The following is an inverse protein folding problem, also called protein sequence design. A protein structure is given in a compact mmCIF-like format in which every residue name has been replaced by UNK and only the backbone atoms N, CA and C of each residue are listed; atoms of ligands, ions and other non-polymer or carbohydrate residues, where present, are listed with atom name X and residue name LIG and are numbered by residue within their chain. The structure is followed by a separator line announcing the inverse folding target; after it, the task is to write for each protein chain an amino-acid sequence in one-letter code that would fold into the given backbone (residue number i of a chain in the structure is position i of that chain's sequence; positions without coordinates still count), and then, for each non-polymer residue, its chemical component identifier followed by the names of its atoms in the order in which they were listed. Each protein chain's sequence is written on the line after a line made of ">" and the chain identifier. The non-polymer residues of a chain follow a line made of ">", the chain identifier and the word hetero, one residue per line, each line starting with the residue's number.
data_IF_076107972788
#
_entry.id   IF_076107972788
#
_cell.length_a   1.000
_cell.length_b   1.000
_cell.length_c   1.000
_cell.angle_alpha   90.00
_cell.angle_beta   90.00
_cell.angle_gamma   90.00
#
_symmetry.space_group_name_H-M   'P 1'
#
loop_
_entity.id
_entity.type
_entity.pdbx_description
1 polymer ?
#
# COMPACT_ATOMS: atom_id res chain seq x y z
N UNK A 1 -11.11 -14.10 -3.63
CA UNK A 1 -10.01 -13.89 -2.97
C UNK A 1 -9.94 -13.65 -1.57
N UNK A 2 -8.68 -14.00 -0.72
CA UNK A 2 -8.56 -13.57 0.78
C UNK A 2 -7.41 -12.78 0.86
N UNK A 3 -7.88 -11.86 1.53
CA UNK A 3 -7.16 -10.19 1.59
C UNK A 3 -6.66 -10.39 3.44
N UNK A 4 -5.71 -9.87 3.36
CA UNK A 4 -4.68 -10.09 5.05
C UNK A 4 -4.06 -8.81 4.98
N UNK A 5 -4.40 -7.78 5.85
CA UNK A 5 -3.42 -6.50 5.71
C UNK A 5 -2.14 -6.94 6.81
N UNK A 6 -1.42 -6.84 6.27
CA UNK A 6 -0.05 -7.95 7.39
C UNK A 6 0.55 -6.28 8.22
N UNK A 7 0.44 -4.87 7.61
CA UNK A 7 0.91 -3.63 7.76
C UNK A 7 -0.14 -2.64 7.36
N UNK A 8 -0.33 -1.39 8.22
CA UNK A 8 -1.12 -0.69 7.49
C UNK A 8 -0.91 0.50 8.17
N UNK A 9 0.13 0.52 8.75
CA UNK A 9 1.31 1.87 9.25
C UNK A 9 1.99 2.65 8.00
N UNK A 10 2.13 3.57 8.62
CA UNK A 10 3.02 5.20 7.49
C UNK A 10 4.54 3.96 7.84
N UNK A 11 5.80 5.41 6.80
CA UNK A 11 7.13 5.09 6.92
C UNK A 11 7.39 4.28 8.40
N UNK A 12 7.06 5.20 9.60
CA UNK A 12 7.67 5.17 11.22
C UNK A 12 6.98 4.27 11.60
N UNK A 13 5.46 3.71 11.57
CA UNK A 13 4.91 3.13 11.97
C UNK A 13 4.37 3.69 13.38
N UNK A 14 3.24 3.03 13.91
CA UNK A 14 2.56 3.59 14.97
C UNK A 14 2.48 2.31 16.21
N UNK A 15 3.22 2.43 17.40
CA UNK A 15 3.67 3.34 18.11
C UNK A 15 5.39 3.57 17.23
N UNK A 16 5.43 5.26 16.95
CA UNK A 16 7.15 5.18 16.46
C UNK A 16 7.64 5.65 17.71
N UNK A 17 8.72 5.25 17.36
CA UNK A 17 10.06 5.05 18.01
C UNK A 17 10.10 6.58 18.59
N UNK A 18 9.92 6.34 20.10
CA UNK A 18 10.57 7.81 20.95
C UNK A 18 9.38 8.65 21.07
N UNK A 19 8.26 8.78 20.54
CA UNK A 19 7.33 8.95 20.54
C UNK A 19 6.31 9.13 21.93
N UNK A 20 6.17 9.98 22.33
CA UNK A 20 5.22 10.24 23.21
C UNK A 20 3.60 11.32 23.25
N UNK A 21 2.88 10.86 21.93
CA UNK A 21 1.89 11.63 21.66
C UNK A 21 1.14 10.61 22.51
N UNK A 22 -0.34 11.41 22.30
CA UNK A 22 -1.79 10.24 22.75
C UNK A 22 -2.00 9.10 22.44
N UNK A 23 -1.72 9.26 20.53
CA UNK A 23 -2.14 8.06 20.22
C UNK A 23 -0.96 6.86 19.86
N UNK A 24 0.15 7.53 19.99
CA UNK A 24 1.29 6.23 20.87
C UNK A 24 1.46 5.70 22.12
N UNK A 25 0.64 6.26 22.92
CA UNK A 25 0.74 6.22 24.21
C UNK A 25 -0.84 4.82 24.52
N UNK A 26 -1.99 5.69 23.46
CA UNK A 26 -3.27 4.69 23.59
C UNK A 26 -2.78 3.49 23.01
N UNK A 27 -2.18 3.10 21.32
CA UNK A 27 -1.61 1.64 21.40
C UNK A 27 -0.91 1.22 21.71
N UNK A 28 0.08 1.49 22.83
CA UNK A 28 0.78 0.81 23.68
C UNK A 28 -0.02 0.45 24.84
N UNK A 29 -1.00 0.80 24.98
CA UNK A 29 -1.83 0.89 26.16
C UNK A 29 -2.73 -0.59 25.60
N UNK A 30 -3.56 -0.60 24.91
CA UNK A 30 -4.35 -1.32 24.16
C UNK A 30 -3.10 -2.03 23.18
N UNK A 31 -2.34 -2.31 23.06
CA UNK A 31 -0.93 -3.80 22.70
C UNK A 31 -1.93 -3.37 21.01
N UNK A 32 -1.64 -2.34 20.37
CA UNK A 32 -1.88 -2.29 19.05
C UNK A 32 -0.61 -1.71 18.59
N UNK A 33 -0.13 -2.16 16.87
CA UNK A 33 0.66 -1.76 16.55
C UNK A 33 0.22 -1.57 15.12
N UNK A 34 0.58 -1.13 14.46
CA UNK A 34 0.31 -0.53 12.91
C UNK A 34 2.20 -0.95 12.44
N UNK A 35 2.79 -2.02 11.71
CA UNK A 35 3.56 -1.57 10.89
C UNK A 35 3.25 -1.29 9.90
N UNK A 36 4.64 -1.39 8.67
CA UNK A 36 4.73 -0.46 7.84
C UNK A 36 4.01 -1.43 6.64
N UNK A 37 3.29 -0.61 5.63
CA UNK A 37 2.51 -1.04 5.22
C UNK A 37 2.72 -2.63 3.73
N UNK A 38 1.98 -3.55 4.22
CA UNK A 38 2.25 -4.95 2.89
C UNK A 38 0.91 -5.49 3.38
N UNK A 39 0.17 -5.98 2.03
CA UNK A 39 -0.89 -6.81 1.60
C UNK A 39 -0.75 -8.16 1.24
N UNK A 40 -0.88 -8.96 2.07
CA UNK A 40 -0.89 -10.30 1.53
C UNK A 40 -2.42 -10.77 0.94
N UNK A 41 -2.53 -11.56 -0.28
CA UNK A 41 -3.39 -11.69 -0.63
C UNK A 41 -3.38 -13.28 -1.60
N UNK A 42 -4.46 -14.28 -1.02
CA UNK A 42 -4.29 -15.23 -1.19
C UNK A 42 -5.26 -15.83 -2.01
N UNK A 43 -5.12 -16.86 -3.15
CA UNK A 43 -6.13 -17.45 -4.12
C UNK A 43 -6.65 -18.71 -3.66
N UNK A 44 -7.05 -19.17 -2.56
CA UNK A 44 -7.78 -20.03 -2.24
C UNK A 44 -8.13 -21.52 -2.76
N UNK A 45 -8.08 -21.25 -4.44
CA UNK A 45 -8.64 -22.34 -5.37
C UNK A 45 -7.33 -22.87 -6.19
N UNK A 46 -6.61 -22.09 -5.86
CA UNK A 46 -5.12 -22.41 -6.13
C UNK A 46 -4.29 -22.76 -5.27
N UNK A 47 -4.40 -22.25 -3.85
CA UNK A 47 -3.47 -23.12 -2.69
C UNK A 47 -2.09 -21.54 -3.22
N UNK A 48 -1.54 -20.80 -3.67
CA UNK A 48 -1.25 -19.48 -3.73
C UNK A 48 -1.37 -18.29 -3.31
N UNK A 49 -0.57 -17.59 -3.40
CA UNK A 49 -0.48 -16.60 -2.66
C UNK A 49 0.67 -14.74 -3.14
N UNK A 50 -0.12 -14.05 -3.19
CA UNK A 50 0.52 -12.73 -3.47
C UNK A 50 1.16 -11.64 -2.45
N UNK A 51 2.31 -11.03 -1.96
CA UNK A 51 2.61 -10.20 -1.15
C UNK A 51 2.81 -8.69 -1.81
N UNK A 52 1.87 -8.04 -1.73
CA UNK A 52 2.09 -6.40 -2.34
C UNK A 52 3.14 -5.92 -1.38
N UNK A 53 4.26 -5.13 -1.65
CA UNK A 53 5.32 -4.46 -0.70
C UNK A 53 5.59 -5.28 0.19
N UNK A 54 7.26 -5.40 0.20
CA UNK A 54 7.62 -6.35 1.25
C UNK A 54 8.33 -5.32 2.55
N UNK A 55 7.61 -5.28 3.11
CA UNK A 55 7.70 -4.09 4.56
C UNK A 55 8.84 -4.52 5.08
N UNK A 56 10.20 -4.01 5.49
CA UNK A 56 10.58 -3.95 6.73
C UNK A 56 10.65 -4.77 7.91
N UNK A 57 9.31 -4.79 8.24
CA UNK A 57 8.91 -5.08 9.47
C UNK A 57 8.41 -7.25 8.50
N UNK A 58 8.55 -7.27 7.14
CA UNK A 58 8.30 -8.88 6.76
C UNK A 58 8.38 -9.95 7.76
N UNK A 59 9.37 -9.55 8.52
CA UNK A 59 9.75 -11.02 9.41
C UNK A 59 8.87 -10.81 10.67
N UNK A 60 8.52 -9.79 10.90
CA UNK A 60 7.45 -9.94 12.20
C UNK A 60 6.58 -10.08 11.68
N UNK A 61 5.87 -9.36 10.43
CA UNK A 61 4.38 -9.60 9.78
C UNK A 61 4.37 -11.23 9.61
N UNK A 62 5.10 -11.92 9.27
CA UNK A 62 5.19 -13.15 8.97
C UNK A 62 4.74 -14.29 9.59
N UNK A 63 5.57 -13.67 11.24
CA UNK A 63 5.26 -14.23 12.42
C UNK A 63 4.16 -14.24 13.47
N UNK A 64 3.36 -13.05 13.06
CA UNK A 64 2.66 -12.77 14.00
C UNK A 64 1.33 -12.95 13.52
N UNK A 65 1.17 -13.03 12.02
CA UNK A 65 0.19 -13.12 10.85
C UNK A 65 0.69 -14.97 10.76
N UNK A 66 -0.43 -15.54 10.39
CA UNK A 66 -0.88 -16.77 10.18
C UNK A 66 -0.90 -17.07 8.32
N UNK A 67 -0.22 -16.38 7.77
CA UNK A 67 -0.20 -16.49 6.56
C UNK A 67 1.01 -17.18 5.54
N UNK A 68 0.89 -17.72 4.92
CA UNK A 68 1.69 -18.52 4.20
C UNK A 68 2.87 -17.87 3.47
N UNK A 69 3.89 -18.51 2.96
CA UNK A 69 5.14 -17.55 2.30
C UNK A 69 4.45 -17.21 0.81
N UNK A 70 4.82 -15.89 0.72
CA UNK A 70 4.22 -15.54 -0.75
C UNK A 70 4.76 -16.30 -2.16
N UNK A 71 3.96 -16.85 -3.30
CA UNK A 71 4.57 -17.31 -4.56
C UNK A 71 4.66 -16.83 -5.60
N UNK A 72 4.52 -15.29 -4.96
CA UNK A 72 4.80 -14.13 -5.84
C UNK A 72 4.50 -13.17 -5.58
N UNK A 73 5.55 -11.79 -5.13
CA UNK A 73 6.04 -10.60 -4.91
C UNK A 73 5.27 -9.24 -5.84
N UNK A 74 4.79 -8.03 -5.69
CA UNK A 74 4.69 -6.61 -6.30
C UNK A 74 5.25 -6.10 -5.52
N UNK A 75 6.05 -4.98 -6.22
CA UNK A 75 6.93 -3.76 -5.57
C UNK A 75 6.17 -2.24 -6.21
N UNK A 76 5.39 -1.56 -5.54
CA UNK A 76 4.56 -0.62 -5.99
C UNK A 76 5.93 0.38 -5.82
N UNK A 77 6.47 0.52 -5.14
CA UNK A 77 8.12 1.54 -5.30
C UNK A 77 9.00 1.41 -4.70
N UNK A 78 10.13 2.56 -4.67
CA UNK A 78 11.35 2.18 -3.58
C UNK A 78 11.26 2.61 -2.57
N UNK A 79 10.74 3.16 -1.76
CA UNK A 79 10.81 3.98 -0.84
C UNK A 79 11.35 2.27 0.53
N UNK A 80 11.81 2.82 1.48
CA UNK A 80 12.58 1.88 2.37
C UNK A 80 11.60 0.88 2.85
N UNK A 81 10.38 1.37 3.46
CA UNK A 81 9.18 0.85 4.16
C UNK A 81 8.25 0.10 3.03
N UNK A 82 8.62 0.13 1.79
CA UNK A 82 7.92 -1.19 0.54
C UNK A 82 8.83 -1.77 0.01
N UNK A 83 10.17 -1.49 0.04
CA UNK A 83 11.06 -2.66 -0.72
C UNK A 83 12.11 -3.61 0.45
N UNK A 84 12.28 -3.19 1.52
CA UNK A 84 14.21 -3.50 2.33
C UNK A 84 12.97 -4.32 3.44
N UNK A 85 12.09 -5.13 3.26
CA UNK A 85 12.19 -6.12 3.64
C UNK A 85 12.56 -7.55 2.76
N UNK A 86 12.67 -7.38 0.92
CA UNK A 86 12.23 -8.05 0.24
C UNK A 86 13.70 -8.79 0.75
N UNK A 87 14.86 -8.35 1.50
CA UNK A 87 16.23 -9.54 1.49
C UNK A 87 15.82 -10.67 2.60
N UNK A 88 14.87 -10.77 3.32
CA UNK A 88 14.15 -11.86 4.16
C UNK A 88 13.79 -13.05 3.30
N UNK A 89 13.71 -13.09 1.78
CA UNK A 89 13.69 -14.15 0.94
C UNK A 89 14.87 -14.97 1.22
N UNK A 90 15.59 -14.49 1.04
CA UNK A 90 16.59 -15.04 1.42
C UNK A 90 16.84 -16.69 2.19
N UNK A 91 16.99 -17.59 1.56
CA UNK A 91 16.90 -19.47 2.69
C UNK A 91 15.46 -19.14 2.95
N UNK A 92 14.71 -18.69 2.55
CA UNK A 92 13.02 -18.89 2.73
C UNK A 92 12.22 -19.45 1.37
N UNK A 93 12.70 -19.58 0.36
CA UNK A 93 11.85 -20.24 -0.77
C UNK A 93 13.57 -19.97 -1.71
N UNK A 94 12.81 -20.79 -2.78
CA UNK A 94 13.94 -21.49 -4.07
C UNK A 94 13.99 -20.39 -5.19
N UNK A 95 12.64 -19.89 -5.42
CA UNK A 95 12.19 -18.81 -6.82
C UNK A 95 11.42 -17.98 -5.84
N UNK A 96 11.01 -16.67 -6.26
CA UNK A 96 9.73 -15.94 -5.76
C UNK A 96 10.42 -14.85 -7.31
N UNK A 97 9.11 -14.76 -7.97
CA UNK A 97 8.99 -13.69 -8.95
C UNK A 97 8.52 -12.15 -8.58
N UNK A 98 9.06 -11.42 -8.88
CA UNK A 98 8.98 -10.12 -8.44
C UNK A 98 8.09 -9.23 -9.31
N UNK A 99 6.82 -8.40 -9.56
CA UNK A 99 6.49 -7.79 -10.10
C UNK A 99 6.84 -6.49 -10.36
N UNK A 100 7.04 -5.62 -11.17
CA UNK A 100 6.68 -4.05 -10.79
C UNK A 100 7.44 -3.66 -12.15
N UNK A 101 6.46 -2.21 -12.23
CA UNK A 101 6.80 -1.36 -13.17
C UNK A 101 8.16 -1.00 -13.77
N UNK A 102 7.77 -1.07 -14.96
CA UNK A 102 9.25 -0.69 -15.79
C UNK A 102 9.50 0.79 -16.98
N UNK A 103 8.51 1.46 -16.11
CA UNK A 103 8.97 3.29 -16.75
C UNK A 103 9.94 3.90 -16.07
N UNK A 104 10.78 4.20 -16.49
CA UNK A 104 11.84 4.79 -16.03
C UNK A 104 11.71 5.94 -15.46
N UNK A 105 11.63 6.34 -14.14
CA UNK A 105 11.44 7.09 -13.62
C UNK A 105 12.57 8.43 -13.46
N UNK A 106 12.79 9.76 -13.21
CA UNK A 106 13.14 10.84 -14.34
C UNK A 106 14.29 11.03 -13.18
N UNK A 107 14.13 10.88 -11.57
CA UNK A 107 14.86 11.43 -10.39
C UNK A 107 16.00 9.76 -10.83
N UNK A 108 15.58 9.02 -10.54
CA UNK A 108 16.76 8.05 -9.97
C UNK A 108 16.99 7.12 -10.97
N UNK A 109 16.25 7.49 -13.03
CA UNK A 109 17.31 7.26 -14.05
C UNK A 109 17.07 5.43 -14.18
N UNK A 110 16.27 4.74 -13.29
CA UNK A 110 15.84 3.45 -13.09
C UNK A 110 14.19 3.62 -13.04
N UNK A 111 13.70 2.23 -13.32
CA UNK A 111 12.59 2.29 -13.08
C UNK A 111 12.31 1.28 -11.28
N UNK A 112 10.80 1.26 -10.94
CA UNK A 112 10.97 0.51 -10.25
C UNK A 112 11.89 -1.67 -9.97
N UNK A 113 11.29 -1.97 -11.19
CA UNK A 113 11.84 -2.97 -11.60
C UNK A 113 13.50 -3.37 -11.78
N UNK A 114 13.77 -2.47 -12.61
CA UNK A 114 15.25 -2.22 -12.24
C UNK A 114 16.17 -1.91 -10.65
N UNK A 115 15.90 -0.83 -10.20
CA UNK A 115 15.82 -1.02 -8.88
C UNK A 115 15.23 -1.98 -8.01
N UNK A 116 14.97 -2.78 -8.07
CA UNK A 116 14.74 -4.34 -7.72
C UNK A 116 15.68 -4.93 -8.04
N UNK A 117 16.06 -5.29 -9.10
CA UNK A 117 17.13 -6.00 -9.99
C UNK A 117 18.62 -5.82 -9.51
N UNK A 118 18.72 -4.39 -9.02
CA UNK A 118 20.21 -4.24 -8.87
C UNK A 118 19.99 -4.31 -7.43
N UNK A 119 19.45 -3.57 -6.59
CA UNK A 119 19.32 -3.41 -4.79
C UNK A 119 19.91 -5.07 -4.66
N UNK A 120 18.72 -6.28 -5.14
CA UNK A 120 18.94 -7.59 -4.99
C UNK A 120 19.39 -8.42 -5.71
N UNK A 121 20.09 -8.10 -6.63
CA UNK A 121 21.38 -9.34 -7.30
C UNK A 121 21.92 -10.11 -7.14
N UNK A 122 21.67 -9.82 -5.37
CA UNK A 122 22.80 -10.90 -4.46
C UNK A 122 22.03 -11.98 -4.31
N UNK A 123 20.88 -11.59 -4.62
CA UNK A 123 19.49 -13.08 -4.07
C UNK A 123 19.22 -13.78 -5.68
N UNK A 124 19.61 -14.96 -5.54
CA UNK A 124 19.32 -15.87 -6.32
C UNK A 124 18.36 -16.51 -6.71
N UNK A 125 16.96 -16.34 -5.39
CA UNK A 125 16.28 -16.77 -5.36
C UNK A 125 14.77 -15.54 -6.05
N UNK A 126 15.12 -14.93 -6.33
CA UNK A 126 14.77 -13.21 -7.00
C UNK A 126 14.47 -13.20 -8.26
N UNK A 127 14.06 -13.56 -8.96
CA UNK A 127 13.52 -13.34 -10.24
C UNK A 127 12.49 -11.79 -10.66
N UNK A 128 12.94 -10.80 -11.54
CA UNK A 128 12.20 -9.47 -11.47
C UNK A 128 11.37 -9.72 -13.28
N UNK A 129 10.43 -9.49 -13.08
CA UNK A 129 9.45 -9.48 -14.34
C UNK A 129 9.19 -7.97 -14.31
N UNK A 130 9.26 -6.95 -15.53
CA UNK A 130 9.13 -5.88 -15.30
C UNK A 130 7.51 -5.97 -16.27
N UNK A 131 6.77 -4.82 -16.03
CA UNK A 131 5.30 -4.97 -16.65
C UNK A 131 5.41 -3.32 -16.89
N UNK A 132 4.68 -2.91 -17.92
CA UNK A 132 3.84 -1.73 -18.62
C UNK A 132 3.04 -1.54 -17.66
N UNK A 133 3.09 0.16 -17.57
CA UNK A 133 1.96 0.74 -16.99
C UNK A 133 1.01 0.56 -17.54
N UNK A 134 -0.82 -0.09 -16.94
CA UNK A 134 -2.15 -0.38 -17.43
C UNK A 134 -1.98 -1.49 -18.73
N UNK A 135 -0.75 -2.45 -18.59
CA UNK A 135 -0.55 -3.99 -18.64
C UNK A 135 -1.19 -4.58 -17.98
N UNK A 136 -2.17 -5.54 -18.55
CA UNK A 136 -3.04 -6.37 -17.37
C UNK A 136 -1.84 -8.10 -17.80
N UNK A 137 -1.69 -8.41 -16.47
CA UNK A 137 -1.30 -9.91 -16.19
C UNK A 137 -1.38 -10.74 -14.75
N UNK A 138 -1.62 -11.84 -15.68
CA UNK A 138 -1.77 -12.84 -14.40
C UNK A 138 -0.48 -13.52 -13.35
N UNK A 139 -1.04 -13.09 -12.07
CA UNK A 139 -0.06 -13.70 -10.64
C UNK A 139 -1.23 -14.66 -9.86
N UNK A 140 -0.66 -15.78 -10.17
CA UNK A 140 -1.62 -16.96 -8.92
C UNK A 140 -3.11 -16.78 -9.28
N UNK A 141 -3.45 -17.05 -10.53
CA UNK A 141 -4.63 -16.88 -11.57
C UNK A 141 -5.78 -15.90 -10.98
N UNK A 142 -4.79 -14.52 -10.57
CA UNK A 142 -5.47 -13.23 -10.42
C UNK A 142 -5.01 -11.98 -11.48
N UNK A 143 -5.56 -11.52 -12.42
CA UNK A 143 -5.76 -10.67 -13.36
C UNK A 143 -5.20 -9.04 -12.51
N UNK A 144 -3.69 -8.86 -12.83
CA UNK A 144 -3.40 -7.65 -12.18
C UNK A 144 -2.68 -6.55 -13.10
N UNK A 145 -2.86 -5.21 -12.72
CA UNK A 145 -2.33 -3.94 -13.54
C UNK A 145 -1.88 -2.84 -12.38
N UNK A 146 -0.90 -2.42 -12.64
CA UNK A 146 -0.10 -1.65 -12.45
C UNK A 146 -0.78 -0.33 -12.99
N UNK A 147 -0.84 0.70 -12.02
CA UNK A 147 -1.62 1.64 -12.41
C UNK A 147 -0.65 2.92 -12.09
N UNK A 148 -0.15 4.10 -12.44
CA UNK A 148 0.58 5.24 -12.20
C UNK A 148 -0.20 6.23 -11.55
N UNK A 149 0.46 6.60 -10.19
CA UNK A 149 -0.25 7.56 -9.21
C UNK A 149 0.89 9.09 -8.77
N UNK A 150 -0.12 9.83 -8.13
CA UNK A 150 0.90 10.89 -7.99
C UNK A 150 1.63 11.22 -6.65
N UNK A 151 3.08 10.54 -6.44
CA UNK A 151 3.89 10.41 -5.31
C UNK A 151 5.30 11.34 -5.53
N UNK A 152 5.18 12.62 -5.58
CA UNK A 152 6.28 13.19 -5.91
C UNK A 152 7.55 13.13 -5.07
N UNK A 153 8.98 12.86 -4.80
CA UNK A 153 9.23 12.92 -6.00
C UNK A 153 9.55 11.90 -6.95
N UNK A 154 9.16 10.94 -6.58
CA UNK A 154 9.48 9.29 -7.43
C UNK A 154 8.09 8.90 -7.70
N UNK A 155 8.09 7.99 -9.08
CA UNK A 155 7.05 7.24 -9.40
C UNK A 155 6.51 5.99 -8.46
N UNK A 156 5.24 6.12 -8.57
CA UNK A 156 4.63 5.16 -7.21
C UNK A 156 3.67 4.61 -8.38
N UNK A 157 2.72 3.30 -8.27
CA UNK A 157 1.91 2.51 -8.52
C UNK A 157 0.48 2.10 -7.32
N UNK A 158 -0.70 2.47 -7.84
CA UNK A 158 -1.71 1.83 -7.41
C UNK A 158 -1.40 0.37 -7.98
N UNK A 159 -2.26 -0.10 -7.39
CA UNK A 159 -2.42 -2.03 -7.99
C UNK A 159 -4.00 -2.10 -8.13
N UNK A 160 -4.43 -2.36 -9.10
CA UNK A 160 -6.00 -3.59 -9.81
C UNK A 160 -5.83 -5.21 -9.55
N UNK A 161 -6.51 -5.70 -8.73
CA UNK A 161 -6.59 -6.89 -8.40
C UNK A 161 -8.12 -7.57 -8.92
N UNK A 162 -8.09 -8.39 -9.57
CA UNK A 162 -9.46 -8.80 -9.93
C UNK A 162 -9.47 -10.48 -10.25
N UNK A 163 -10.35 -10.98 -9.66
CA UNK A 163 -10.24 -12.16 -9.97
C UNK A 163 -11.54 -12.53 -10.85
N UNK A 164 -10.85 -13.22 -12.19
CA UNK A 164 -11.33 -13.77 -13.39
C UNK A 164 -13.03 -14.70 -12.93
N UNK A 165 -12.82 -15.75 -11.75
CA UNK A 165 -13.90 -16.48 -11.33
C UNK A 165 -14.95 -15.71 -10.35
N UNK A 166 -14.95 -14.91 -10.14
CA UNK A 166 -15.95 -13.83 -9.33
C UNK A 166 -16.10 -12.64 -9.63
N UNK A 167 -15.53 -12.14 -10.59
CA UNK A 167 -15.15 -10.64 -10.89
C UNK A 167 -15.39 -9.93 -9.59
N UNK A 168 -14.44 -10.51 -8.64
CA UNK A 168 -14.25 -9.28 -7.15
C UNK A 168 -13.14 -8.26 -7.61
N UNK A 169 -13.24 -7.47 -7.27
CA UNK A 169 -11.93 -6.57 -7.37
C UNK A 169 -11.62 -5.88 -6.09
N UNK A 170 -9.86 -6.26 -5.82
CA UNK A 170 -9.48 -5.34 -4.77
C UNK A 170 -8.57 -4.52 -5.51
N UNK A 171 -8.65 -3.12 -5.31
CA UNK A 171 -7.99 -1.62 -5.54
C UNK A 171 -7.38 -0.93 -4.47
N UNK A 172 -6.03 -0.68 -4.91
CA UNK A 172 -4.83 -0.36 -4.11
C UNK A 172 -4.73 1.34 -4.54
N UNK A 173 -4.59 2.75 -3.59
CA UNK A 173 -4.32 3.55 -4.38
C UNK A 173 -2.57 3.92 -4.68
N UNK A 174 -2.10 3.11 -3.69
CA UNK A 174 -0.76 3.20 -3.47
C UNK A 174 -0.29 4.12 -2.83
N UNK A 175 0.90 4.69 -2.58
CA UNK A 175 1.39 6.47 -1.85
C UNK A 175 0.77 6.72 -2.75
N UNK A 176 0.14 7.95 -2.56
CA UNK A 176 -0.69 8.96 -3.37
C UNK A 176 -0.95 10.34 -3.28
N UNK A 177 -0.60 11.55 -3.42
CA UNK A 177 -1.77 12.41 -3.15
C UNK A 177 -2.76 12.56 -4.00
N UNK A 178 -3.87 13.17 -3.56
CA UNK A 178 -5.05 13.15 -4.46
C UNK A 178 -5.15 13.31 -5.84
N UNK A 179 -4.21 13.98 -6.54
CA UNK A 179 -3.76 14.37 -7.93
C UNK A 179 -3.94 12.92 -8.70
N UNK A 180 -3.95 11.45 -8.42
CA UNK A 180 -4.24 10.60 -9.25
C UNK A 180 -4.64 10.64 -10.58
N UNK A 181 -3.84 10.23 -11.72
CA UNK A 181 -4.77 10.30 -13.07
C UNK A 181 -5.65 9.98 -13.17
N UNK A 182 -6.77 10.52 -14.22
CA UNK A 182 -8.01 9.77 -14.51
C UNK A 182 -8.06 8.42 -14.80
N UNK A 183 -6.97 7.99 -15.56
CA UNK A 183 -6.89 7.19 -16.66
C UNK A 183 -6.86 5.59 -15.50
N UNK A 184 -5.98 6.09 -14.41
CA UNK A 184 -5.50 5.71 -12.88
C UNK A 184 -6.91 5.46 -12.12
N UNK A 185 -7.62 6.48 -11.89
CA UNK A 185 -8.91 6.49 -11.66
C UNK A 185 -9.66 5.76 -12.37
N UNK A 186 -10.14 5.15 -13.64
CA UNK A 186 -10.69 4.45 -14.48
C UNK A 186 -10.39 3.26 -14.44
N UNK A 187 -9.37 2.49 -13.93
CA UNK A 187 -8.61 1.38 -13.77
C UNK A 187 -8.93 0.88 -12.08
N UNK A 188 -8.81 1.55 -11.09
CA UNK A 188 -9.55 1.83 -9.79
C UNK A 188 -10.77 1.67 -9.57
N UNK A 189 -11.51 1.85 -10.35
CA UNK A 189 -13.32 1.95 -10.27
C UNK A 189 -14.08 1.07 -9.81
N UNK A 190 -14.78 1.07 -9.45
CA UNK A 190 -15.84 0.07 -8.62
C UNK A 190 -15.32 -0.84 -8.19
N UNK A 191 -14.19 -1.17 -7.07
CA UNK A 191 -13.68 -2.09 -6.25
C UNK A 191 -14.72 -2.59 -4.80
N UNK A 192 -14.83 -3.61 -4.78
CA UNK A 192 -15.83 -4.62 -3.46
C UNK A 192 -14.42 -4.07 -2.71
N UNK A 193 -13.67 -3.88 -2.59
CA UNK A 193 -12.18 -3.28 -1.73
C UNK A 193 -11.36 -2.69 -2.09
N UNK A 194 -11.71 -1.54 -1.55
CA UNK A 194 -10.70 -0.08 -1.96
C UNK A 194 -9.68 -0.05 -0.78
N UNK A 195 -8.32 0.01 -0.92
CA UNK A 195 -7.17 0.56 -0.04
C UNK A 195 -6.69 1.16 -0.25
N UNK A 196 -7.34 2.66 0.35
CA UNK A 196 -6.91 4.13 0.19
C UNK A 196 -5.92 4.61 1.30
N UNK A 197 -4.53 4.98 0.81
CA UNK A 197 -3.81 5.96 1.15
C UNK A 197 -4.44 7.09 2.19
N UNK A 198 -4.41 6.97 2.81
CA UNK A 198 -4.69 8.00 3.93
C UNK A 198 -3.76 8.56 5.52
N UNK A 199 -2.34 8.83 5.14
CA UNK A 199 -1.56 9.36 5.89
C UNK A 199 -1.94 9.98 7.46
N UNK A 200 -2.67 10.96 7.50
CA UNK A 200 -3.24 12.24 8.70
C UNK A 200 -4.25 12.87 8.44
N UNK A 201 -5.04 13.35 9.03
CA UNK A 201 -6.50 14.09 9.25
C UNK A 201 -5.99 15.74 8.25
N UNK A 202 -7.00 16.03 7.18
CA UNK A 202 -6.54 17.39 6.96
C UNK A 202 -6.20 18.65 7.79
N UNK A 203 -6.78 18.62 8.99
CA UNK A 203 -6.41 19.32 10.12
C UNK A 203 -5.03 19.50 10.51
N UNK A 204 -4.05 18.41 10.21
CA UNK A 204 -2.73 18.55 10.17
C UNK A 204 -2.00 19.09 8.99
N UNK A 205 -2.48 19.87 8.03
CA UNK A 205 -2.01 20.68 6.95
C UNK A 205 -1.60 22.04 7.93
N UNK A 206 -2.57 22.25 8.76
CA UNK A 206 -2.09 23.82 9.43
C UNK A 206 -0.51 23.59 10.02
N UNK A 207 -0.28 22.50 9.95
CA UNK A 207 1.09 22.54 11.13
C UNK A 207 1.94 21.67 9.95
N UNK A 208 1.92 21.79 8.81
CA UNK A 208 2.52 21.44 7.74
C UNK A 208 3.23 22.92 6.61
N UNK A 209 4.39 22.78 6.40
CA UNK A 209 5.27 23.87 5.78
C UNK A 209 4.73 24.48 4.38
N UNK A 210 4.37 23.62 4.12
CA UNK A 210 3.89 23.60 2.64
C UNK A 210 1.89 23.39 2.23
N UNK A 211 1.79 23.21 3.75
CA UNK A 211 -0.16 23.49 4.02
C UNK A 211 -0.66 22.25 3.67
N UNK A 212 -1.35 21.88 2.78
CA UNK A 212 -1.90 20.89 1.77
C UNK A 212 -2.26 21.23 0.14
N UNK A 213 -2.12 20.88 -0.80
CA UNK A 213 -2.07 21.21 -2.70
C UNK A 213 -3.52 20.96 -3.04
N UNK A 214 -3.69 19.95 -2.89
CA UNK A 214 -5.40 19.58 -3.23
C UNK A 214 -6.60 19.93 -2.35
N UNK A 215 -7.83 20.71 -3.00
CA UNK A 215 -9.20 21.11 -2.00
C UNK A 215 -10.33 20.70 -2.06
N UNK A 216 -11.10 20.50 -1.78
CA UNK A 216 -12.90 20.44 -2.14
C UNK A 216 -13.12 21.93 -2.18
N UNK A 217 -14.32 21.67 -2.71
CA UNK A 217 -15.18 22.79 -3.01
C UNK A 217 -15.38 23.69 -1.60
N UNK A 218 -15.32 23.19 -0.15
CA UNK A 218 -15.36 23.79 1.14
C UNK A 218 -13.93 24.15 1.43
N UNK A 219 -12.72 24.14 1.05
CA UNK A 219 -11.33 24.54 1.34
C UNK A 219 -10.55 23.34 2.16
N UNK A 220 -11.38 22.07 2.39
CA UNK A 220 -10.16 21.34 2.96
C UNK A 220 -9.33 20.62 2.45
N UNK A 221 -8.25 20.67 2.89
CA UNK A 221 -6.81 19.84 2.44
C UNK A 221 -7.50 18.39 1.69
N UNK A 222 -7.14 17.95 1.08
CA UNK A 222 -7.06 16.59 0.20
C UNK A 222 -5.85 15.93 0.28
N UNK A 223 -4.58 16.72 -0.11
CA UNK A 223 -3.41 16.41 0.08
C UNK A 223 -2.55 17.15 1.53
N UNK A 224 -1.66 16.18 1.63
CA UNK A 224 -0.98 16.67 2.78
C UNK A 224 0.29 17.19 2.50
N UNK A 225 0.54 18.19 2.73
CA UNK A 225 2.10 18.92 1.87
C UNK A 225 2.05 18.81 0.70
N UNK A 226 2.53 17.76 -0.15
CA UNK A 226 2.97 18.14 -1.42
C UNK A 226 2.48 16.00 -2.32
N UNK A 227 2.06 15.49 -0.94
CA UNK A 227 2.22 13.89 -1.38
C UNK A 227 1.21 13.27 0.19
N UNK A 228 1.32 11.90 -0.40
CA UNK A 228 -0.35 11.62 0.60
C UNK A 228 -1.40 11.97 0.43
N UNK A 229 -2.44 11.07 0.51
CA UNK A 229 -3.87 11.59 0.66
C UNK A 229 -4.46 11.92 2.46
N UNK A 230 -4.63 13.21 2.18
CA UNK A 230 -5.56 13.11 3.89
C UNK A 230 -6.51 12.26 4.15
N UNK A 231 -7.23 12.15 5.39
CA UNK A 231 -7.70 11.36 5.72
C UNK A 231 -9.42 12.20 4.29
N UNK A 232 -9.54 13.05 3.99
CA UNK A 232 -10.85 13.51 3.36
C UNK A 232 -10.83 13.24 1.80
N UNK A 233 -9.38 13.34 1.65
CA UNK A 233 -9.19 13.11 0.33
C UNK A 233 -9.05 11.66 -0.10
N UNK A 234 -8.60 10.73 0.87
CA UNK A 234 -8.86 9.27 0.66
C UNK A 234 -11.07 9.21 0.57
N UNK A 235 -11.62 9.63 1.82
CA UNK A 235 -12.50 9.85 1.78
C UNK A 235 -13.35 10.25 0.17
N UNK A 236 -12.94 11.60 -0.11
CA UNK A 236 -13.39 12.26 -1.38
C UNK A 236 -13.14 11.03 -2.85
N UNK A 237 -11.89 10.45 -2.75
CA UNK A 237 -11.44 9.34 -3.84
C UNK A 237 -12.14 8.60 -4.10
N UNK A 238 -12.75 7.35 -2.34
CA UNK A 238 -13.69 6.53 -2.52
C UNK A 238 -14.74 6.47 -3.31
N UNK A 239 -15.33 7.73 -2.81
CA UNK A 239 -16.86 8.44 -3.12
C UNK A 239 -16.46 8.45 -4.90
N UNK A 240 -15.42 9.02 -5.69
CA UNK A 240 -15.48 9.37 -6.91
C UNK A 240 -15.18 7.72 -7.84
N UNK A 241 -14.67 7.17 -7.04
CA UNK A 241 -14.48 5.80 -7.49
C UNK A 241 -15.56 4.68 -7.17
N UNK A 242 -16.65 4.85 -6.52
CA UNK A 242 -18.03 4.12 -6.05
C UNK A 242 -17.33 2.70 -5.48
N UNK A 243 -16.46 2.67 -4.69
CA UNK A 243 -16.33 1.72 -3.76
C UNK A 243 -16.78 1.26 -2.65
N UNK A 244 -17.22 -0.18 -2.57
CA UNK A 244 -18.02 -0.50 -2.15
C UNK A 244 -17.90 -0.51 -0.53
N UNK A 245 -16.48 -1.24 -0.15
CA UNK A 245 -16.28 -1.39 0.99
C UNK A 245 -14.45 -0.40 1.09
N UNK A 246 -14.28 0.44 2.00
CA UNK A 246 -12.91 1.38 1.88
C UNK A 246 -12.45 1.05 3.30
N UNK A 247 -10.69 0.94 3.30
CA UNK A 247 -9.91 0.66 4.30
C UNK A 247 -8.60 1.74 4.09
N UNK A 248 -8.75 2.47 5.28
CA UNK A 248 -7.27 3.58 5.51
C UNK A 248 -6.46 3.17 5.69
N UNK A 249 -4.86 2.87 4.60
CA UNK A 249 -3.65 2.31 4.92
C UNK A 249 -3.32 3.31 4.64
N UNK A 250 -1.73 2.82 5.29
CA UNK A 250 -0.26 3.90 5.24
C UNK A 250 -0.87 4.93 6.16
N UNK A 251 -1.26 4.64 7.50
CA UNK A 251 -1.93 5.77 8.02
C UNK A 251 -0.81 6.06 9.33
N UNK A 252 -0.43 7.48 9.66
CA UNK A 252 0.51 8.45 10.71
C UNK A 252 0.10 7.92 11.77
N UNK A 253 0.61 8.11 13.45
CA UNK A 253 0.47 8.44 14.24
C UNK A 253 0.02 9.75 14.79
N UNK A 254 -0.88 10.60 13.54
CA UNK A 254 -1.21 11.40 13.22
C UNK A 254 -3.05 11.94 13.68
N UNK A 255 -3.77 10.52 13.66
CA UNK A 255 -5.09 10.69 14.06
C UNK A 255 -5.25 10.77 15.52
N UNK A 256 -5.83 11.57 15.97
CA UNK A 256 -6.74 11.44 17.26
C UNK A 256 -6.86 10.40 18.30
N UNK A 257 -5.99 10.17 19.41
CA UNK A 257 -6.43 8.58 20.34
C UNK A 257 -7.83 7.88 20.14
N UNK A 258 -8.76 8.34 20.12
CA UNK A 258 -10.19 7.78 20.11
C UNK A 258 -10.62 7.58 18.89
N UNK A 259 -10.26 7.96 17.70
CA UNK A 259 -10.54 7.69 16.71
C UNK A 259 -9.72 6.79 15.66
N UNK A 260 -8.40 6.81 16.15
CA UNK A 260 -6.66 6.42 15.65
C UNK A 260 -6.78 4.93 15.14
N UNK A 261 -7.72 4.15 15.55
CA UNK A 261 -7.74 2.78 15.53
C UNK A 261 -9.47 2.71 15.40
N UNK A 262 -10.45 3.14 14.96
CA UNK A 262 -11.43 2.91 14.50
C UNK A 262 -12.12 3.13 13.14
N UNK A 263 -12.61 2.26 12.66
CA UNK A 263 -13.51 2.09 11.07
C UNK A 263 -13.32 3.51 10.91
N UNK A 264 -13.31 4.05 9.47
CA UNK A 264 -12.33 3.44 8.51
C UNK A 264 -10.43 2.57 8.48
N UNK A 265 -10.04 2.76 9.56
CA UNK A 265 -8.82 3.43 9.62
C UNK A 265 -8.50 1.55 9.88
N UNK A 266 -6.96 1.18 9.10
CA UNK A 266 -7.14 -0.19 8.84
C UNK A 266 -5.87 -0.56 9.94
N UNK A 267 -6.29 -1.88 10.75
CA UNK A 267 -5.62 -2.34 12.08
C UNK A 267 -4.58 -3.56 10.95
N UNK A 268 -3.28 -4.24 11.56
CA UNK A 268 -2.96 -5.07 11.54
C UNK A 268 -3.95 -6.29 11.65
N UNK A 269 -3.25 -7.13 10.76
CA UNK A 269 -4.14 -8.37 11.18
C UNK A 269 -5.69 -8.81 10.30
N UNK A 270 -6.30 -7.65 10.10
CA UNK A 270 -7.92 -7.28 9.10
C UNK A 270 -7.78 -8.47 8.08
N UNK A 271 -8.56 -9.34 8.21
CA UNK A 271 -8.88 -10.40 6.62
C UNK A 271 -10.05 -9.78 6.13
N UNK A 272 -10.32 -9.88 4.67
CA UNK A 272 -11.58 -9.46 4.07
C UNK A 272 -11.52 -10.62 2.95
N UNK A 273 -12.56 -11.44 3.24
CA UNK A 273 -12.73 -12.13 1.92
C UNK A 273 -13.82 -11.81 0.82
N UNK A 274 -13.36 -11.41 -0.23
CA UNK A 274 -14.01 -11.28 -1.21
C UNK A 274 -14.28 -12.13 -2.60
#
# INVERSE_FOLDING_TARGET
>A
MLVTLLGTGDTTGTPTVGCDCNTCEHARQRDIERTRFSVHIENPRRNESILIDFSPDFRQQFLQRNVSFPDAGIITHIHFDHLDGLGNAYRLCDDLPIHAANETDPQTTESVAETVARKYSYLDQVTVNPHSPFEVFEICGLDIQLVPVDHPPLYCYGVVIEDPVTNTKLSLSGDTSYGVPSESQDALSNPDLFLADAIVPASMCEHHPLGGKHHNKDGVPRTFGTKHMTREGACDLAEALDADKTRFVHTGHYYPADEAFEDPLAIDGEEYRL
#
